data_IF_717202757569
#
_entry.id   IF_717202757569
#
_cell.length_a   1.000
_cell.length_b   1.000
_cell.length_c   1.000
_cell.angle_alpha   90.00
_cell.angle_beta   90.00
_cell.angle_gamma   90.00
#
_symmetry.space_group_name_H-M   'P 1'
#
loop_
_entity.id
_entity.type
_entity.pdbx_description
1 polymer ?
#
# COMPACT_ATOMS: atom_id res chain seq x y z
N UNK A 1 -18.94 -23.80 -56.92
CA UNK A 1 -20.35 -23.55 -56.84
C UNK A 1 -20.92 -23.58 -55.83
N UNK A 2 -21.58 -22.35 -54.80
CA UNK A 2 -21.99 -21.99 -54.08
C UNK A 2 -23.52 -22.45 -53.64
N UNK A 3 -23.69 -23.06 -52.80
CA UNK A 3 -25.13 -22.23 -51.34
C UNK A 3 -24.65 -23.54 -49.91
N UNK A 4 -24.92 -22.79 -48.95
CA UNK A 4 -25.23 -22.91 -47.81
C UNK A 4 -26.39 -23.78 -47.24
N UNK A 5 -26.18 -24.57 -46.59
CA UNK A 5 -27.50 -25.26 -46.12
C UNK A 5 -27.74 -24.42 -44.94
N UNK A 6 -29.18 -23.71 -44.70
CA UNK A 6 -29.32 -23.33 -43.32
C UNK A 6 -30.46 -23.85 -42.72
N UNK A 7 -30.00 -24.08 -40.96
CA UNK A 7 -30.70 -24.86 -40.45
C UNK A 7 -32.07 -24.30 -39.59
N UNK A 8 -33.43 -24.44 -39.83
CA UNK A 8 -34.48 -23.70 -39.56
C UNK A 8 -34.52 -23.92 -38.06
N UNK A 9 -34.69 -23.47 -37.30
CA UNK A 9 -34.92 -23.13 -35.95
C UNK A 9 -36.68 -23.25 -35.89
N UNK A 10 -37.30 -24.08 -35.19
CA UNK A 10 -38.39 -24.55 -35.49
C UNK A 10 -39.13 -23.61 -34.11
N UNK A 11 -40.07 -22.58 -33.95
CA UNK A 11 -40.52 -21.98 -32.73
C UNK A 11 -41.52 -23.07 -32.42
N UNK A 12 -41.07 -23.38 -30.71
CA UNK A 12 -42.73 -23.54 -30.07
C UNK A 12 -43.53 -22.35 -29.08
N UNK A 13 -44.50 -22.86 -29.58
CA UNK A 13 -45.03 -21.75 -28.95
C UNK A 13 -46.17 -22.10 -27.44
N UNK A 14 -46.06 -21.56 -26.19
CA UNK A 14 -46.74 -21.15 -25.70
C UNK A 14 -46.31 -21.82 -23.70
N UNK A 15 -46.11 -20.64 -22.99
CA UNK A 15 -47.00 -20.45 -21.75
C UNK A 15 -46.62 -19.54 -21.38
N UNK A 16 -48.02 -18.29 -20.48
CA UNK A 16 -46.87 -17.21 -19.74
C UNK A 16 -47.00 -17.50 -18.68
N UNK A 17 -45.73 -17.39 -18.39
CA UNK A 17 -44.99 -17.22 -16.78
C UNK A 17 -45.40 -16.19 -16.34
N UNK A 18 -45.88 -16.33 -15.04
CA UNK A 18 -45.86 -15.28 -13.52
C UNK A 18 -45.37 -14.42 -13.39
N UNK A 19 -45.50 -13.26 -13.39
CA UNK A 19 -44.75 -12.15 -13.42
C UNK A 19 -45.17 -12.10 -11.71
N UNK A 20 -43.96 -12.56 -10.91
CA UNK A 20 -43.95 -12.44 -9.53
C UNK A 20 -43.33 -11.06 -9.21
N UNK A 21 -44.29 -9.83 -8.65
CA UNK A 21 -44.09 -8.61 -7.90
C UNK A 21 -43.04 -8.48 -7.03
N UNK A 22 -42.02 -7.57 -7.04
CA UNK A 22 -41.02 -7.66 -5.84
C UNK A 22 -42.18 -7.28 -4.45
N UNK A 23 -41.52 -7.90 -3.18
CA UNK A 23 -41.87 -7.56 -1.95
C UNK A 23 -41.76 -6.43 -1.39
N UNK A 24 -42.85 -5.72 -1.22
CA UNK A 24 -42.84 -4.42 -0.14
C UNK A 24 -42.12 -4.29 0.91
N UNK A 25 -41.05 -3.69 0.83
CA UNK A 25 -40.02 -3.45 1.99
C UNK A 25 -41.08 -2.14 2.98
N UNK A 26 -41.97 -2.68 4.15
CA UNK A 26 -42.18 -1.93 5.28
C UNK A 26 -40.68 -1.02 5.73
N UNK A 27 -40.94 -0.22 5.79
CA UNK A 27 -39.92 0.69 6.72
C UNK A 27 -40.54 1.13 8.07
N UNK A 28 -39.27 -0.15 9.01
CA UNK A 28 -39.67 0.71 10.22
C UNK A 28 -38.93 1.14 10.94
N UNK A 29 -39.43 2.67 11.17
CA UNK A 29 -38.78 3.30 12.24
C UNK A 29 -38.64 3.05 13.59
N UNK A 30 -36.75 2.97 13.92
CA UNK A 30 -36.64 2.36 15.14
C UNK A 30 -36.35 4.14 15.89
N UNK A 31 -37.58 4.15 17.05
CA UNK A 31 -36.86 5.41 17.79
C UNK A 31 -35.59 5.48 18.68
N UNK A 32 -35.07 6.78 18.43
CA UNK A 32 -33.69 6.93 19.34
C UNK A 32 -34.62 7.06 20.73
N UNK A 33 -34.09 5.87 21.68
CA UNK A 33 -34.08 6.37 23.20
C UNK A 33 -33.61 7.07 23.96
N UNK A 34 -33.52 8.14 24.21
CA UNK A 34 -32.45 8.91 24.91
C UNK A 34 -32.77 8.78 26.45
N UNK A 35 -31.57 8.16 26.37
CA UNK A 35 -30.79 7.95 27.76
C UNK A 35 -30.34 8.80 28.79
N UNK A 36 -30.89 9.77 29.86
CA UNK A 36 -30.20 10.47 30.56
C UNK A 36 -29.83 10.07 31.65
N UNK A 37 -28.29 11.05 32.46
CA UNK A 37 -27.79 11.16 33.34
C UNK A 37 -27.32 9.69 34.38
N UNK A 38 -26.30 10.38 34.94
CA UNK A 38 -25.78 11.72 36.01
C UNK A 38 -24.21 11.47 35.75
N UNK A 39 -23.75 12.66 36.21
CA UNK A 39 -22.55 13.19 36.26
C UNK A 39 -21.86 12.61 37.23
N UNK A 40 -20.29 12.59 37.90
CA UNK A 40 -19.72 12.32 39.12
C UNK A 40 -18.36 12.77 38.52
N UNK A 41 -17.63 13.84 39.10
CA UNK A 41 -16.62 14.20 39.41
C UNK A 41 -15.63 13.36 40.71
N UNK A 42 -14.45 13.21 40.19
CA UNK A 42 -13.40 12.91 41.41
C UNK A 42 -12.50 12.94 40.83
N UNK A 43 -11.28 13.84 41.27
CA UNK A 43 -10.23 14.71 40.78
C UNK A 43 -9.18 12.94 41.01
N UNK A 44 -8.46 13.47 39.99
CA UNK A 44 -6.87 12.58 40.45
C UNK A 44 -5.86 13.27 39.89
N UNK A 45 -4.70 13.74 40.46
CA UNK A 45 -3.83 14.77 40.69
C UNK A 45 -3.00 14.63 39.53
N UNK A 46 -2.46 15.57 38.90
CA UNK A 46 -1.77 16.12 37.68
C UNK A 46 -0.13 16.06 38.24
N UNK A 47 0.66 14.64 38.01
CA UNK A 47 2.20 14.23 38.10
C UNK A 47 2.91 15.57 37.29
N UNK A 48 3.56 16.42 37.22
CA UNK A 48 3.75 17.41 36.33
C UNK A 48 5.68 17.09 36.12
N UNK A 49 5.57 16.55 34.95
CA UNK A 49 6.98 16.07 34.38
C UNK A 49 7.25 16.34 32.73
N UNK A 50 6.97 17.81 32.61
CA UNK A 50 7.05 18.03 30.96
C UNK A 50 8.48 17.76 30.66
N UNK A 51 9.13 17.40 30.05
CA UNK A 51 10.19 17.25 29.45
C UNK A 51 10.26 17.95 28.46
N UNK A 52 10.66 19.32 28.41
CA UNK A 52 10.43 20.42 27.29
C UNK A 52 10.38 19.89 25.48
N UNK A 53 9.13 20.51 24.72
CA UNK A 53 9.27 20.06 23.61
C UNK A 53 10.22 20.98 23.13
N UNK A 54 11.20 20.61 22.45
CA UNK A 54 12.53 21.72 21.87
C UNK A 54 11.46 21.94 20.46
N UNK A 55 11.23 23.02 20.33
CA UNK A 55 10.12 23.53 18.96
C UNK A 55 11.36 24.45 18.67
N UNK A 56 12.38 24.31 17.74
CA UNK A 56 12.96 24.83 17.13
C UNK A 56 13.92 24.79 15.47
N UNK A 57 12.54 25.30 14.70
CA UNK A 57 12.46 25.48 13.53
C UNK A 57 14.01 25.97 13.13
N UNK A 58 14.63 25.01 12.77
CA UNK A 58 16.08 25.15 12.33
C UNK A 58 15.92 24.67 10.63
N UNK A 59 16.32 25.08 9.53
CA UNK A 59 16.67 24.09 8.71
C UNK A 59 18.15 23.42 8.67
N UNK A 60 17.96 22.58 9.57
CA UNK A 60 18.94 21.33 9.37
C UNK A 60 18.55 21.10 8.24
N UNK A 61 19.97 20.41 7.83
CA UNK A 61 19.71 19.29 6.41
C UNK A 61 19.36 18.85 6.95
N UNK A 62 18.68 17.64 6.30
CA UNK A 62 17.95 16.12 7.14
C UNK A 62 18.87 15.35 7.63
N UNK A 63 20.28 15.50 6.70
CA UNK A 63 21.58 14.92 7.44
C UNK A 63 21.64 14.48 8.61
N UNK A 64 21.55 15.94 9.01
CA UNK A 64 22.04 16.24 10.77
C UNK A 64 20.49 15.85 11.60
N UNK A 65 19.43 15.46 11.22
CA UNK A 65 17.97 14.79 11.31
C UNK A 65 18.70 13.42 12.09
N UNK A 66 19.08 12.93 11.10
CA UNK A 66 19.67 11.26 10.69
C UNK A 66 20.73 10.96 12.07
N UNK A 67 21.76 11.77 12.16
CA UNK A 67 22.76 11.65 13.02
C UNK A 67 21.99 12.04 14.46
N UNK A 68 21.42 12.50 14.62
CA UNK A 68 20.77 13.09 16.11
C UNK A 68 19.97 11.86 16.35
N UNK A 69 19.17 11.28 15.41
CA UNK A 69 18.27 10.13 15.59
C UNK A 69 19.16 9.00 16.29
N UNK A 70 20.28 9.11 15.36
CA UNK A 70 21.76 7.37 15.59
C UNK A 70 21.90 7.57 17.01
N UNK A 71 22.35 9.13 17.47
CA UNK A 71 22.79 9.20 18.68
C UNK A 71 21.80 9.11 19.98
N UNK A 72 20.47 9.29 19.56
CA UNK A 72 19.52 8.78 20.60
C UNK A 72 19.12 7.17 20.45
N UNK A 73 20.08 6.62 19.69
CA UNK A 73 19.70 5.33 19.96
C UNK A 73 19.25 4.41 19.12
N UNK A 74 18.37 4.99 18.18
CA UNK A 74 17.57 4.61 16.66
C UNK A 74 17.98 3.67 15.96
N UNK A 75 17.68 2.98 15.75
CA UNK A 75 18.23 2.44 14.17
C UNK A 75 17.12 2.50 12.91
N UNK A 76 18.51 3.77 12.44
CA UNK A 76 17.83 4.85 11.07
C UNK A 76 17.80 4.03 10.00
N UNK A 77 18.14 2.70 9.78
CA UNK A 77 18.45 2.28 8.36
C UNK A 77 18.41 0.77 8.50
N UNK A 78 17.39 0.25 9.06
CA UNK A 78 16.66 -1.40 9.59
C UNK A 78 16.82 -1.79 7.95
N UNK A 79 17.18 -1.46 6.88
CA UNK A 79 16.82 -2.01 5.75
C UNK A 79 18.35 -2.27 5.00
N UNK A 80 19.61 -1.90 5.96
CA UNK A 80 20.51 -1.71 5.05
C UNK A 80 20.85 -1.00 3.51
N UNK A 81 20.43 -0.47 3.34
CA UNK A 81 19.95 -0.06 1.73
C UNK A 81 21.26 1.45 1.65
N UNK A 82 22.11 1.67 1.27
CA UNK A 82 22.73 2.35 0.45
C UNK A 82 22.04 3.53 -0.36
N UNK A 83 20.75 3.44 -0.58
CA UNK A 83 20.04 4.67 -0.93
C UNK A 83 19.47 5.07 0.18
N UNK A 84 19.40 4.69 1.58
CA UNK A 84 18.22 5.51 2.81
C UNK A 84 19.23 6.86 2.70
N UNK A 85 18.22 7.60 2.96
CA UNK A 85 18.55 8.97 3.28
C UNK A 85 19.90 9.77 4.54
N UNK A 86 20.06 8.29 5.29
CA UNK A 86 20.87 8.03 6.29
C UNK A 86 21.99 8.48 5.85
N UNK A 87 22.19 7.64 4.88
CA UNK A 87 23.84 6.60 4.11
C UNK A 87 24.30 8.31 3.28
N UNK A 88 22.99 8.31 2.44
CA UNK A 88 22.99 9.51 1.12
C UNK A 88 23.37 10.73 1.46
N UNK A 89 22.40 11.49 2.94
CA UNK A 89 22.88 12.62 3.57
C UNK A 89 23.46 12.46 4.30
N UNK A 90 23.18 11.79 5.29
CA UNK A 90 24.48 11.69 6.69
C UNK A 90 26.09 11.22 6.81
N UNK A 91 25.83 10.09 5.89
CA UNK A 91 26.95 9.24 5.85
C UNK A 91 27.19 8.43 6.62
N UNK A 92 26.01 7.90 7.40
CA UNK A 92 25.89 6.81 8.13
C UNK A 92 25.79 5.56 7.32
N UNK A 93 27.39 4.59 7.27
CA UNK A 93 26.92 3.49 6.20
C UNK A 93 25.91 2.79 6.99
N UNK A 94 25.46 1.88 6.12
CA UNK A 94 24.78 0.85 7.01
C UNK A 94 25.68 -0.39 7.55
N UNK A 95 24.29 -0.64 8.38
CA UNK A 95 25.07 -2.23 10.01
C UNK A 95 25.34 -3.13 9.22
N UNK A 96 25.08 -3.50 7.99
CA UNK A 96 25.63 -5.02 7.15
C UNK A 96 25.21 -4.49 6.14
N UNK A 97 26.00 -5.45 4.99
CA UNK A 97 26.51 -5.56 3.61
C UNK A 97 24.82 -6.02 3.48
N UNK A 98 24.20 -6.88 4.01
CA UNK A 98 23.06 -7.49 3.46
C UNK A 98 21.74 -6.59 3.18
N UNK A 99 21.14 -6.24 2.26
CA UNK A 99 20.15 -5.50 2.23
C UNK A 99 19.05 -6.44 2.22
N UNK A 100 17.68 -5.81 3.30
CA UNK A 100 16.72 -6.23 3.53
C UNK A 100 15.38 -5.52 2.94
N UNK A 101 14.12 -6.05 2.54
CA UNK A 101 13.14 -5.37 2.14
C UNK A 101 12.63 -4.57 3.29
N UNK A 102 12.10 -3.84 3.02
CA UNK A 102 11.54 -2.51 3.60
C UNK A 102 10.19 -3.38 4.79
N UNK A 103 9.60 -4.35 4.18
CA UNK A 103 8.90 -5.01 4.98
C UNK A 103 9.62 -5.30 5.93
N UNK A 104 10.41 -6.62 5.71
CA UNK A 104 11.30 -7.51 7.10
C UNK A 104 12.01 -5.80 7.94
N UNK A 105 12.67 -4.80 7.29
CA UNK A 105 13.38 -3.90 8.43
C UNK A 105 12.36 -3.08 9.01
N UNK A 106 11.28 -2.93 8.55
CA UNK A 106 10.18 -1.94 9.28
C UNK A 106 8.76 -2.71 10.17
N UNK A 107 8.74 -3.70 9.38
CA UNK A 107 7.89 -4.60 9.85
C UNK A 107 7.58 -6.15 9.51
N UNK A 108 8.66 -6.61 11.12
CA UNK A 108 8.94 -8.11 10.20
C UNK A 108 7.51 -8.73 10.67
N UNK A 109 7.10 -8.94 12.01
CA UNK A 109 5.59 -9.51 12.29
C UNK A 109 4.07 -9.52 11.30
N UNK A 110 4.44 -8.56 10.70
CA UNK A 110 2.88 -8.02 9.67
C UNK A 110 2.48 -9.50 8.88
N UNK A 111 1.10 -9.39 8.82
CA UNK A 111 0.42 -10.28 8.17
C UNK A 111 -0.40 -10.26 7.40
N UNK A 112 -0.07 -8.99 6.82
CA UNK A 112 -0.37 -8.49 5.60
C UNK A 112 -0.40 -9.33 4.53
N UNK A 113 -1.79 -10.09 3.59
CA UNK A 113 -1.50 -11.25 2.74
C UNK A 113 -0.95 -10.34 1.65
N UNK A 114 -0.78 -9.30 0.92
CA UNK A 114 0.09 -9.27 -0.17
C UNK A 114 1.57 -8.75 0.24
N UNK A 115 2.11 -8.79 1.62
CA UNK A 115 3.55 -7.97 1.49
C UNK A 115 3.63 -8.62 3.04
N UNK A 116 3.28 -8.97 3.94
CA UNK A 116 3.61 -9.39 5.11
C UNK A 116 4.53 -10.26 5.49
N UNK A 117 5.73 -10.43 5.74
CA UNK A 117 6.88 -11.49 6.47
C UNK A 117 6.08 -12.55 7.41
N UNK A 118 5.15 -12.48 7.91
CA UNK A 118 4.86 -13.52 8.72
C UNK A 118 3.27 -13.64 8.31
N UNK A 119 3.45 -13.35 7.34
CA UNK A 119 1.84 -14.02 6.81
C UNK A 119 2.16 -15.53 6.72
N UNK A 120 0.83 -16.04 6.96
CA UNK A 120 1.04 -17.65 6.97
C UNK A 120 0.31 -17.67 5.24
N UNK A 121 -0.14 -17.20 4.52
CA UNK A 121 -0.81 -17.07 3.03
C UNK A 121 -0.59 -15.80 2.76
N UNK A 122 -0.06 -15.37 1.13
CA UNK A 122 0.50 -14.23 1.14
C UNK A 122 1.54 -14.17 -0.61
N UNK A 123 1.17 -13.17 -1.18
CA UNK A 123 2.26 -12.75 -1.81
C UNK A 123 3.63 -12.75 -1.64
N UNK A 124 3.51 -12.23 -0.84
CA UNK A 124 5.20 -12.10 -0.30
C UNK A 124 5.98 -11.27 -0.56
N UNK A 125 5.26 -9.91 -1.09
CA UNK A 125 5.76 -9.36 -1.66
C UNK A 125 7.28 -8.42 -0.57
N UNK A 126 8.25 -8.10 -1.86
CA UNK A 126 9.36 -7.84 -0.87
C UNK A 126 9.86 -6.58 -1.85
N UNK A 127 10.00 -5.67 -1.06
CA UNK A 127 10.25 -4.00 -1.93
C UNK A 127 11.67 -3.93 -1.06
N UNK A 128 12.69 -2.90 -2.26
CA UNK A 128 13.94 -2.80 -1.70
C UNK A 128 14.34 -1.44 -2.19
N UNK A 129 14.93 -0.62 -1.90
CA UNK A 129 14.25 1.08 -2.38
C UNK A 129 16.00 1.17 -3.85
N UNK A 130 15.15 1.62 -4.67
CA UNK A 130 15.57 1.98 -5.96
C UNK A 130 16.23 3.56 -5.83
N UNK A 131 16.48 4.41 -6.73
CA UNK A 131 16.33 5.92 -7.08
C UNK A 131 15.24 6.10 -7.45
N UNK A 132 14.21 7.18 -6.65
CA UNK A 132 12.92 8.27 -6.13
C UNK A 132 11.98 6.75 -5.92
N UNK A 133 12.03 5.24 -5.43
CA UNK A 133 11.10 4.72 -5.26
C UNK A 133 11.66 3.23 -4.69
N UNK A 134 10.61 2.18 -4.95
CA UNK A 134 11.14 1.02 -4.92
C UNK A 134 10.86 -0.06 -5.86
N UNK A 135 11.87 -1.28 -5.44
CA UNK A 135 11.71 -2.38 -6.77
C UNK A 135 10.89 -3.80 -5.88
N UNK A 136 10.21 -4.53 -6.63
CA UNK A 136 10.33 -5.81 -6.03
C UNK A 136 9.74 -6.66 -7.43
N UNK A 137 10.29 -8.19 -6.76
CA UNK A 137 9.57 -9.00 -7.71
C UNK A 137 8.77 -9.85 -6.85
N UNK A 138 8.01 -10.33 -7.45
CA UNK A 138 6.87 -11.15 -7.30
C UNK A 138 6.61 -12.41 -8.50
N UNK A 139 6.48 -14.17 -7.91
CA UNK A 139 6.04 -14.97 -8.86
C UNK A 139 4.06 -15.65 -8.40
N UNK A 140 3.53 -15.00 -9.03
CA UNK A 140 1.92 -15.54 -8.80
C UNK A 140 1.25 -16.65 -8.99
N UNK A 141 1.11 -17.44 -7.98
CA UNK A 141 0.69 -18.93 -8.68
C UNK A 141 -0.66 -19.13 -9.12
N UNK A 142 -0.37 -20.05 -9.83
CA UNK A 142 -1.81 -20.41 -10.88
C UNK A 142 -3.14 -20.04 -10.41
N UNK A 143 -3.15 -21.01 -8.99
CA UNK A 143 -4.58 -20.49 -8.25
C UNK A 143 -5.02 -19.28 -8.19
N UNK A 144 -4.51 -18.11 -8.18
CA UNK A 144 -4.68 -17.10 -8.40
C UNK A 144 -5.16 -16.10 -10.18
N UNK A 145 -5.06 -17.58 -10.64
CA UNK A 145 -5.72 -16.89 -12.24
C UNK A 145 -7.56 -16.71 -12.44
N UNK A 146 -8.24 -16.13 -12.62
CA UNK A 146 -9.27 -15.42 -13.35
C UNK A 146 -9.40 -16.66 -14.08
N UNK A 147 -9.20 -16.65 -15.60
CA UNK A 147 -9.00 -17.93 -16.54
C UNK A 147 -7.66 -18.43 -16.76
N UNK A 148 -7.45 -19.62 -17.46
CA UNK A 148 -6.24 -20.18 -17.83
C UNK A 148 -5.82 -19.53 -17.94
N UNK A 149 -4.10 -19.78 -17.36
CA UNK A 149 -3.39 -18.79 -17.75
C UNK A 149 -3.01 -17.46 -17.27
N UNK A 150 -4.01 -17.12 -16.82
CA UNK A 150 -4.49 -15.47 -16.77
C UNK A 150 -4.87 -14.98 -15.15
N UNK A 151 -3.66 -14.75 -14.47
CA UNK A 151 -3.56 -13.59 -12.96
C UNK A 151 -5.10 -12.95 -13.16
N UNK A 152 -5.76 -13.12 -12.19
CA UNK A 152 -7.00 -12.32 -11.48
C UNK A 152 -6.20 -11.06 -11.60
N UNK A 153 -7.24 -10.00 -12.23
CA UNK A 153 -6.53 -8.47 -12.19
C UNK A 153 -6.61 -7.96 -10.95
N UNK A 154 -7.15 -8.34 -9.74
CA UNK A 154 -7.39 -7.75 -8.40
C UNK A 154 -6.26 -8.49 -7.87
N UNK A 155 -5.63 -9.41 -7.70
CA UNK A 155 -4.35 -10.03 -7.22
C UNK A 155 -3.57 -9.21 -7.67
N UNK A 156 -2.99 -8.87 -9.16
CA UNK A 156 -2.27 -7.81 -9.37
C UNK A 156 -2.64 -6.26 -8.83
N UNK A 157 -3.94 -6.24 -8.53
CA UNK A 157 -4.36 -4.66 -8.07
C UNK A 157 -3.44 -4.48 -6.62
N UNK A 158 -3.66 -6.07 -6.05
CA UNK A 158 -3.19 -6.00 -4.82
C UNK A 158 -1.52 -6.03 -4.38
N UNK A 159 -0.86 -5.70 -5.76
CA UNK A 159 0.80 -5.85 -5.62
C UNK A 159 0.82 -4.28 -5.59
N UNK A 160 0.02 -3.82 -6.75
CA UNK A 160 0.04 -2.05 -6.69
C UNK A 160 -0.02 -1.41 -5.29
N UNK A 161 -1.27 -1.87 -4.62
CA UNK A 161 -1.76 -1.51 -3.22
C UNK A 161 -0.51 -1.70 -2.11
N UNK A 162 0.03 -2.62 -1.98
CA UNK A 162 1.00 -3.04 -1.35
C UNK A 162 2.15 -2.30 -1.53
N UNK A 163 2.68 -2.81 -2.72
CA UNK A 163 3.78 -1.71 -3.04
C UNK A 163 4.19 -0.30 -3.21
N UNK A 164 2.76 0.34 -3.80
CA UNK A 164 2.51 2.12 -3.49
C UNK A 164 2.48 2.17 -2.06
N UNK A 165 2.27 1.53 -1.79
CA UNK A 165 1.91 1.92 0.36
C UNK A 165 2.78 1.96 1.11
N UNK A 166 3.60 0.96 0.54
CA UNK A 166 5.37 1.47 0.94
C UNK A 166 5.87 2.55 0.82
N UNK A 167 6.03 2.61 -0.70
CA UNK A 167 6.68 3.64 -0.91
C UNK A 167 6.08 4.97 -0.86
N UNK A 168 4.99 4.95 -0.61
CA UNK A 168 4.42 6.42 -0.12
C UNK A 168 4.88 6.57 1.70
N UNK A 169 4.98 5.47 2.24
CA UNK A 169 5.15 5.56 3.96
C UNK A 169 6.74 5.72 4.04
N UNK A 170 7.63 5.15 2.94
CA UNK A 170 8.57 5.34 3.19
C UNK A 170 9.02 7.00 2.51
N UNK A 171 8.45 7.44 2.02
CA UNK A 171 8.42 8.85 0.99
C UNK A 171 8.58 9.54 2.46
N UNK A 172 7.22 9.89 3.30
CA UNK A 172 7.27 10.90 3.95
C UNK A 172 8.17 10.28 5.38
N UNK A 173 9.16 9.20 5.98
CA UNK A 173 9.15 9.04 6.61
C UNK A 173 10.97 9.42 6.01
N UNK A 174 11.06 9.29 5.11
CA UNK A 174 12.61 10.00 4.66
C UNK A 174 12.21 11.99 4.72
N UNK A 175 11.11 12.55 4.03
CA UNK A 175 11.00 13.35 4.13
C UNK A 175 11.16 14.15 5.46
N UNK A 176 10.44 13.33 6.38
CA UNK A 176 10.34 13.68 8.11
C UNK A 176 11.70 13.27 8.96
N UNK A 177 12.56 12.60 8.08
CA UNK A 177 13.75 12.00 9.20
C UNK A 177 12.91 11.54 10.03
N UNK A 178 12.41 10.55 9.84
CA UNK A 178 11.68 9.73 11.34
C UNK A 178 12.44 8.21 11.37
N UNK A 179 12.66 7.79 12.68
CA UNK A 179 13.05 6.84 12.89
C UNK A 179 12.20 4.76 12.39
N UNK A 180 10.50 5.27 11.91
CA UNK A 180 10.32 4.34 11.20
C UNK A 180 8.82 5.65 10.13
N UNK A 181 8.44 4.50 9.36
CA UNK A 181 7.38 5.12 8.57
C UNK A 181 5.96 5.19 9.16
N UNK A 182 5.52 6.20 8.76
CA UNK A 182 3.92 6.14 9.37
C UNK A 182 3.33 5.34 8.59
N UNK A 183 2.05 5.20 9.36
CA UNK A 183 0.64 4.68 8.38
C UNK A 183 0.20 5.21 7.27
N UNK A 184 0.49 4.76 6.39
CA UNK A 184 -0.04 5.02 5.09
C UNK A 184 -1.82 4.49 5.10
N UNK A 185 -2.80 4.59 4.26
CA UNK A 185 -3.57 3.91 3.42
C UNK A 185 -3.80 4.39 2.25
N UNK A 186 -4.39 3.40 1.26
CA UNK A 186 -4.45 4.16 -0.19
C UNK A 186 -6.37 4.98 -0.12
N UNK A 187 -6.04 6.05 -0.85
CA UNK A 187 -7.04 6.71 -0.92
C UNK A 187 -7.66 6.15 -2.46
N UNK A 188 -6.76 6.54 -3.48
CA UNK A 188 -7.31 5.99 -4.89
C UNK A 188 -6.53 5.34 -5.23
N UNK A 189 -6.58 4.59 -6.39
CA UNK A 189 -5.37 4.25 -7.39
C UNK A 189 -6.50 3.71 -8.59
N UNK A 190 -6.05 4.28 -9.80
CA UNK A 190 -6.47 3.87 -11.30
C UNK A 190 -4.98 2.98 -11.97
N UNK A 191 -5.76 2.24 -11.78
CA UNK A 191 -4.77 0.73 -12.70
C UNK A 191 -4.88 0.72 -13.97
N UNK A 192 -4.34 0.34 -15.20
CA UNK A 192 -4.25 0.38 -16.83
C UNK A 192 -3.85 -1.18 -16.81
N UNK A 193 -4.49 -2.57 -17.33
CA UNK A 193 -4.39 -3.15 -17.41
C UNK A 193 -3.62 -3.80 -18.86
N UNK A 194 -2.72 -3.44 -20.15
CA UNK A 194 -2.18 -3.42 -21.39
C UNK A 194 -1.95 -4.83 -21.42
N UNK A 195 -1.28 -5.57 -21.17
CA UNK A 195 -1.44 -7.27 -21.31
C UNK A 195 -1.89 -7.98 -19.46
N UNK A 196 -2.11 -9.71 -20.34
CA UNK A 196 -2.18 -10.60 -19.76
C UNK A 196 -0.98 -11.08 -18.53
N UNK A 197 -1.40 -11.13 -17.01
CA UNK A 197 -0.37 -11.49 -15.80
C UNK A 197 -0.32 -12.85 -16.49
N UNK A 198 0.99 -13.59 -17.05
CA UNK A 198 0.86 -15.04 -16.44
C UNK A 198 1.12 -15.74 -15.04
N UNK A 199 0.82 -16.91 -14.62
CA UNK A 199 1.18 -17.41 -13.45
C UNK A 199 2.91 -18.21 -13.68
N UNK A 200 3.37 -18.23 -12.05
CA UNK A 200 4.41 -18.97 -12.01
C UNK A 200 5.62 -18.55 -12.90
N UNK A 201 5.45 -17.31 -13.53
CA UNK A 201 6.64 -16.39 -13.96
C UNK A 201 6.69 -14.97 -13.14
N UNK A 202 8.34 -15.10 -13.32
CA UNK A 202 9.07 -13.69 -12.49
C UNK A 202 8.63 -12.82 -13.12
N UNK A 203 7.46 -11.88 -11.88
CA UNK A 203 7.51 -10.35 -12.26
C UNK A 203 8.20 -9.25 -11.55
N UNK A 204 8.27 -8.03 -11.91
CA UNK A 204 9.09 -7.09 -11.64
C UNK A 204 8.24 -6.22 -11.27
N UNK A 205 7.95 -5.06 -10.08
CA UNK A 205 7.41 -4.18 -9.97
C UNK A 205 8.56 -3.21 -9.85
N UNK A 206 7.63 -2.10 -10.19
CA UNK A 206 8.42 -0.84 -9.40
C UNK A 206 7.66 0.55 -9.52
N UNK A 207 8.16 1.54 -8.48
CA UNK A 207 7.25 2.56 -7.80
C UNK A 207 8.07 3.60 -8.07
N UNK A 208 7.62 5.05 -8.46
CA UNK A 208 8.35 6.30 -7.99
C UNK A 208 7.23 7.25 -7.47
N UNK A 209 8.36 7.88 -6.58
CA UNK A 209 7.63 9.03 -5.97
C UNK A 209 7.19 10.29 -6.78
N UNK A 210 5.66 10.24 -7.20
CA UNK A 210 5.57 11.71 -7.92
C UNK A 210 5.14 13.21 -7.62
N UNK A 211 5.11 12.76 -6.28
CA UNK A 211 4.50 14.22 -5.55
C UNK A 211 4.16 14.20 -3.89
N UNK A 212 5.02 14.62 -3.22
CA UNK A 212 4.88 14.41 -1.33
C UNK A 212 3.28 15.95 -1.63
N UNK A 213 2.27 15.70 -1.03
CA UNK A 213 2.07 16.82 -0.95
C UNK A 213 1.66 17.03 0.83
N UNK A 214 1.93 18.13 1.33
CA UNK A 214 1.64 18.25 3.05
C UNK A 214 1.03 18.56 3.43
N UNK A 215 0.50 19.14 5.04
CA UNK A 215 -0.78 19.68 5.51
C UNK A 215 -0.23 21.27 5.52
N UNK A 216 -0.67 21.62 4.67
CA UNK A 216 -0.85 23.22 4.86
C UNK A 216 -2.30 23.91 5.74
N UNK A 217 -2.80 23.23 5.45
CA UNK A 217 -4.62 23.48 6.15
C UNK A 217 -4.71 22.47 7.40
N UNK A 218 -5.12 23.40 8.15
CA UNK A 218 -5.55 22.17 9.26
C UNK A 218 -6.58 21.16 9.23
N UNK A 219 -6.51 19.89 9.80
CA UNK A 219 -6.94 18.77 9.40
C UNK A 219 -6.85 17.92 8.16
N UNK A 220 -6.08 18.63 7.18
CA UNK A 220 -5.97 17.56 6.06
C UNK A 220 -4.84 16.90 6.65
N UNK A 221 -4.19 15.50 6.01
CA UNK A 221 -3.20 14.66 6.06
C UNK A 221 -2.13 14.74 5.08
N UNK A 222 -1.08 14.96 5.02
CA UNK A 222 0.01 14.35 3.92
C UNK A 222 -0.61 13.40 2.83
N UNK A 223 -0.07 13.58 1.72
CA UNK A 223 -0.59 12.75 0.53
C UNK A 223 0.74 12.42 -0.11
N UNK A 224 0.81 11.23 -1.05
CA UNK A 224 1.96 11.00 -1.49
C UNK A 224 1.60 10.29 -2.93
N UNK A 225 1.71 10.95 -4.21
CA UNK A 225 1.40 10.38 -5.39
C UNK A 225 2.50 9.21 -5.99
N UNK A 226 1.96 8.04 -6.36
CA UNK A 226 2.90 7.26 -6.63
C UNK A 226 2.57 6.48 -7.98
N UNK A 227 3.44 6.44 -8.82
CA UNK A 227 3.24 6.19 -10.01
C UNK A 227 4.03 4.30 -10.07
N UNK A 228 3.11 3.62 -11.04
CA UNK A 228 4.14 1.79 -10.55
C UNK A 228 3.71 1.15 -11.90
N UNK A 229 4.35 0.04 -12.01
CA UNK A 229 4.46 -0.58 -13.17
C UNK A 229 5.16 -1.79 -13.17
N UNK A 230 4.07 -3.07 -13.63
CA UNK A 230 4.34 -4.24 -13.48
C UNK A 230 4.52 -4.50 -14.68
N UNK A 231 6.19 -5.34 -14.83
CA UNK A 231 6.77 -6.44 -15.92
C UNK A 231 6.48 -7.59 -15.90
N UNK A 232 6.84 -8.25 -17.23
CA UNK A 232 6.94 -9.47 -17.19
C UNK A 232 8.60 -9.76 -17.55
N UNK A 233 9.56 -10.27 -16.52
CA UNK A 233 10.79 -10.82 -17.23
C UNK A 233 11.22 -11.50 -18.08
N UNK A 234 10.75 -11.37 -19.63
CA UNK A 234 11.22 -12.48 -20.24
C UNK A 234 12.64 -12.55 -21.13
N UNK A 235 13.38 -13.57 -20.70
CA UNK A 235 14.74 -14.02 -21.19
C UNK A 235 15.59 -12.85 -21.20
N UNK A 236 15.49 -11.92 -20.39
CA UNK A 236 16.57 -10.58 -20.44
C UNK A 236 15.36 -8.88 -21.15
N UNK A 237 14.45 -9.17 -21.31
CA UNK A 237 13.46 -8.38 -21.78
C UNK A 237 12.67 -8.13 -20.74
N UNK A 238 11.73 -6.88 -20.48
CA UNK A 238 10.62 -6.48 -19.70
C UNK A 238 9.55 -6.32 -20.55
N UNK A 239 8.80 -6.91 -20.19
CA UNK A 239 7.38 -6.55 -21.07
C UNK A 239 6.31 -5.87 -19.69
N UNK A 240 6.32 -4.86 -20.31
CA UNK A 240 4.81 -4.19 -19.55
C UNK A 240 3.97 -4.38 -19.32
N UNK A 241 3.20 -5.36 -18.27
CA UNK A 241 1.72 -5.68 -18.14
C UNK A 241 0.55 -4.80 -17.86
N UNK A 242 0.94 -4.26 -16.68
CA UNK A 242 0.14 -3.47 -16.05
C UNK A 242 0.68 -1.94 -15.89
N UNK A 243 0.14 -0.89 -14.97
CA UNK A 243 0.41 0.41 -14.50
C UNK A 243 -0.50 1.14 -13.47
N UNK A 244 -0.20 1.20 -12.50
CA UNK A 244 -1.21 2.10 -11.58
C UNK A 244 -0.52 3.80 -11.52
N UNK A 245 -1.33 4.22 -10.93
CA UNK A 245 -1.46 5.52 -10.22
C UNK A 245 -1.77 5.48 -8.90
N UNK A 246 -1.57 5.74 -7.63
CA UNK A 246 -1.82 5.58 -6.33
C UNK A 246 -2.05 6.54 -5.76
N UNK A 247 -2.95 7.38 -4.84
CA UNK A 247 -2.99 8.34 -4.19
C UNK A 247 -2.90 7.81 -2.73
N UNK A 248 -1.78 8.20 -1.65
CA UNK A 248 -1.69 7.37 -0.35
C UNK A 248 -1.71 8.46 0.75
N UNK A 249 -2.68 8.13 2.17
CA UNK A 249 -2.80 9.35 2.83
C UNK A 249 -2.35 8.83 3.87
N UNK A 250 -1.34 9.52 4.12
CA UNK A 250 -1.16 9.55 6.12
C UNK A 250 -2.33 9.48 6.51
N UNK A 251 -2.15 8.36 7.93
CA UNK A 251 -3.54 8.46 9.22
C UNK A 251 -3.23 8.29 10.47
N UNK A 252 -2.10 7.65 10.58
CA UNK A 252 -1.35 7.72 11.96
C UNK A 252 0.48 7.93 11.74
N UNK A 253 1.12 8.01 13.34
CA UNK A 253 2.29 8.25 13.28
C UNK A 253 3.29 7.24 12.94
N UNK A 254 2.22 6.02 13.36
CA UNK A 254 3.44 4.61 13.21
C UNK A 254 2.53 3.80 12.17
N UNK A 255 2.81 2.69 11.35
CA UNK A 255 2.49 1.46 10.59
C UNK A 255 2.17 0.75 11.79
N UNK A 256 0.97 0.35 11.65
CA UNK A 256 0.42 -0.52 12.33
C UNK A 256 1.34 -1.82 12.46
N UNK A 257 1.41 -2.33 13.59
CA UNK A 257 2.52 -3.55 14.02
C UNK A 257 1.69 -4.88 13.67
#
# INVERSE_FOLDING_TARGET
>A
MLRAVIAAATRRSGQPGRVLAPPAFAAAAAACAVWGHPAAAAGAQQATGSRPYIGSSSSWSSGGQWEVLRSQGFAVNPCNSKLHPSVTEAGIAPDSDEEVSVQKAYTPESTCWGCGPAAKEGLFLSSYRIPGGLEATAVLDSKYCAFPGIINGGVVQSLFDCHGNWTAAIALMDNAATPKPPLTLTYEMLTNFKDTTPPNEPLILRSQIMKIKGSDIPGTKPTVQVDMHLYHSLGGHEKLLASATGLFKKLGALRAL
#
